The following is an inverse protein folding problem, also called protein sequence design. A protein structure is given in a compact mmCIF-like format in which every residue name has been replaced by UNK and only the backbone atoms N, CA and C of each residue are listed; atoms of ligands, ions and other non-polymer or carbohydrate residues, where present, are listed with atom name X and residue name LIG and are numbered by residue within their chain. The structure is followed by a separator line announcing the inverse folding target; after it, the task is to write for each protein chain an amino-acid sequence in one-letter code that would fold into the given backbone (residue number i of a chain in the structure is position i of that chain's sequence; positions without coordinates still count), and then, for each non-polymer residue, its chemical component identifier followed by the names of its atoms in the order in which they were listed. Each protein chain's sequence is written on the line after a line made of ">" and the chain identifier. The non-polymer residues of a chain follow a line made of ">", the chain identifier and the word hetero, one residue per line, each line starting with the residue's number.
data_IF_173358916495
#
_entry.id   IF_173358916495
#
_cell.length_a   1.000
_cell.length_b   1.000
_cell.length_c   1.000
_cell.angle_alpha   90.00
_cell.angle_beta   90.00
_cell.angle_gamma   90.00
#
_symmetry.space_group_name_H-M   'P 1'
#
loop_
_entity.id
_entity.type
_entity.pdbx_description
1 polymer ?
#
# COMPACT_ATOMS: atom_id res chain seq x y z
N UNK A 1 -1.23 30.05 -25.30
CA UNK A 1 -0.73 29.47 -24.05
C UNK A 1 -1.40 29.77 -23.24
N UNK A 2 -2.72 30.44 -23.81
CA UNK A 2 -4.05 30.30 -22.55
C UNK A 2 -4.55 28.87 -22.51
N UNK A 3 -5.11 28.87 -24.19
CA UNK A 3 -5.53 27.40 -24.48
C UNK A 3 -5.15 26.27 -24.38
N UNK A 4 -3.58 26.28 -24.19
CA UNK A 4 -3.13 25.22 -23.48
C UNK A 4 -3.46 25.14 -22.32
N UNK A 5 -3.43 25.88 -21.55
CA UNK A 5 -3.30 26.07 -20.05
C UNK A 5 -4.55 24.83 -19.79
N UNK A 6 -5.69 25.84 -20.22
CA UNK A 6 -7.61 25.44 -20.55
C UNK A 6 -7.19 24.03 -20.23
N UNK A 7 -6.81 23.25 -22.00
CA UNK A 7 -6.84 22.10 -21.99
C UNK A 7 -6.55 21.04 -20.79
N UNK A 8 -5.04 21.85 -20.26
CA UNK A 8 -4.22 20.98 -19.16
C UNK A 8 -5.22 20.79 -17.98
N UNK A 9 -5.86 21.89 -17.91
CA UNK A 9 -6.83 21.80 -16.59
C UNK A 9 -7.91 21.41 -17.04
N UNK A 10 -8.87 21.23 -17.91
CA UNK A 10 -9.82 20.38 -18.00
C UNK A 10 -9.19 18.80 -18.27
N UNK A 11 -8.02 18.39 -18.31
CA UNK A 11 -7.59 16.60 -18.34
C UNK A 11 -8.00 16.58 -16.82
N UNK A 12 -6.86 17.98 -16.11
CA UNK A 12 -6.90 17.11 -14.42
C UNK A 12 -8.07 17.46 -14.25
N UNK A 13 -9.44 18.10 -14.21
CA UNK A 13 -10.28 18.01 -13.65
C UNK A 13 -11.23 16.65 -14.24
N UNK A 14 -11.47 15.97 -15.51
CA UNK A 14 -11.92 15.18 -15.87
C UNK A 14 -11.51 13.79 -14.88
N UNK A 15 -9.96 13.97 -14.97
CA UNK A 15 -9.19 12.92 -13.88
C UNK A 15 -9.02 12.22 -12.85
N UNK A 16 -9.34 14.20 -11.98
CA UNK A 16 -10.22 14.17 -10.44
C UNK A 16 -11.30 13.35 -10.52
N UNK A 17 -12.19 13.91 -11.47
CA UNK A 17 -13.84 13.24 -11.17
C UNK A 17 -13.73 11.64 -12.03
N UNK A 18 -12.86 11.34 -12.85
CA UNK A 18 -13.06 10.32 -12.68
C UNK A 18 -12.56 9.12 -11.76
N UNK A 19 -11.20 9.65 -11.18
CA UNK A 19 -10.88 9.10 -9.53
C UNK A 19 -11.70 9.23 -8.50
N UNK A 20 -12.62 9.88 -8.45
CA UNK A 20 -13.31 10.32 -7.14
C UNK A 20 -14.94 9.07 -7.91
N UNK A 21 -15.39 9.03 -8.72
CA UNK A 21 -16.46 8.22 -9.33
C UNK A 21 -16.10 6.43 -9.35
N UNK A 22 -15.09 6.27 -10.72
CA UNK A 22 -15.02 4.82 -10.77
C UNK A 22 -14.33 4.11 -9.47
N UNK A 23 -13.84 4.51 -8.33
CA UNK A 23 -13.90 3.44 -7.37
C UNK A 23 -14.13 3.63 -5.93
N UNK A 24 -15.21 3.65 -5.64
CA UNK A 24 -15.74 4.41 -4.09
C UNK A 24 -15.03 3.36 -2.78
N UNK A 25 -15.08 2.04 -3.10
CA UNK A 25 -14.28 1.18 -2.21
C UNK A 25 -13.36 0.86 -2.46
N UNK A 26 -12.46 1.56 -3.10
CA UNK A 26 -10.64 1.61 -3.74
C UNK A 26 -10.18 2.20 -2.50
N UNK A 27 -9.56 1.20 -1.23
CA UNK A 27 -8.93 1.82 -0.20
C UNK A 27 -7.94 3.35 -0.80
N UNK A 28 -7.14 3.21 -1.40
CA UNK A 28 -6.40 4.12 -2.45
C UNK A 28 -6.59 5.75 -2.39
N UNK A 29 -8.43 5.24 -2.52
CA UNK A 29 -8.98 6.41 -2.62
C UNK A 29 -8.90 7.45 -1.49
N UNK A 30 -9.02 6.84 -0.04
CA UNK A 30 -9.04 7.45 1.01
C UNK A 30 -8.40 8.03 1.31
N UNK A 31 -6.52 6.86 0.95
CA UNK A 31 -5.23 7.48 0.96
C UNK A 31 -4.79 8.78 0.34
N UNK A 32 -5.15 8.79 -1.02
CA UNK A 32 -5.51 9.71 -2.32
C UNK A 32 -6.51 9.84 -2.86
N UNK A 33 -6.62 11.56 -2.15
CA UNK A 33 -7.54 11.99 -2.41
C UNK A 33 -8.63 12.69 -3.48
N UNK A 34 -6.48 13.45 -3.89
CA UNK A 34 -6.15 14.11 -5.19
C UNK A 34 -5.11 13.46 -6.01
N UNK A 35 -5.66 12.71 -7.17
CA UNK A 35 -4.78 12.25 -7.86
C UNK A 35 -3.22 12.73 -8.77
N UNK A 36 -3.63 14.07 -8.75
CA UNK A 36 -2.89 15.08 -9.49
C UNK A 36 -1.53 14.70 -8.27
N UNK A 37 -1.30 14.90 -7.40
CA UNK A 37 -0.07 14.71 -5.99
C UNK A 37 0.55 13.70 -6.77
N UNK A 38 0.04 12.78 -7.54
CA UNK A 38 1.10 11.84 -7.79
C UNK A 38 2.13 12.29 -9.34
N UNK A 39 1.80 13.27 -10.04
CA UNK A 39 2.37 13.70 -10.88
C UNK A 39 3.48 15.11 -10.37
N UNK A 40 2.78 15.75 -9.57
CA UNK A 40 3.23 17.06 -9.44
C UNK A 40 4.37 16.63 -8.47
N UNK A 41 4.32 16.33 -7.15
CA UNK A 41 5.45 15.51 -7.04
C UNK A 41 6.45 14.69 -7.46
N UNK A 42 6.44 14.58 -8.24
CA UNK A 42 7.16 13.25 -9.35
C UNK A 42 7.81 12.25 -8.21
N UNK A 43 6.58 11.52 -7.12
CA UNK A 43 6.97 10.75 -6.21
C UNK A 43 7.76 9.37 -7.13
N UNK A 44 8.91 8.90 -6.48
CA UNK A 44 9.51 7.59 -6.99
C UNK A 44 8.80 6.31 -6.55
N UNK A 45 7.79 5.43 -7.01
CA UNK A 45 7.06 4.82 -6.44
C UNK A 45 7.73 3.30 -7.50
N UNK A 46 8.18 2.47 -6.56
CA UNK A 46 8.66 1.09 -6.74
C UNK A 46 7.74 0.07 -6.42
N UNK A 47 8.03 -0.85 -6.81
CA UNK A 47 6.87 -1.70 -6.90
C UNK A 47 7.10 -2.42 -5.38
N UNK A 48 7.47 -2.35 -4.45
CA UNK A 48 6.93 -2.02 -3.20
C UNK A 48 6.11 -0.98 -2.98
N UNK A 49 6.28 -0.02 -2.40
CA UNK A 49 5.20 1.05 -2.38
C UNK A 49 3.85 1.11 -3.67
N UNK A 50 4.03 0.26 -4.55
CA UNK A 50 3.08 0.35 -5.75
C UNK A 50 1.73 -0.93 -5.02
N UNK A 51 2.37 -2.16 -4.89
CA UNK A 51 1.76 -3.17 -4.10
C UNK A 51 0.74 -2.51 -2.59
N UNK A 52 1.54 -1.90 -1.54
CA UNK A 52 0.98 -1.52 -0.79
C UNK A 52 -0.10 -0.74 -1.17
N UNK A 53 0.24 0.64 -2.06
CA UNK A 53 -0.51 1.32 -2.69
C UNK A 53 -1.69 1.00 -3.31
N UNK A 54 -1.83 0.04 -4.21
CA UNK A 54 -2.61 -0.95 -5.03
C UNK A 54 -3.72 -2.17 -4.17
N UNK A 55 -2.74 -2.54 -2.73
CA UNK A 55 -3.57 -3.32 -2.26
C UNK A 55 -3.29 -4.77 -2.77
N UNK A 56 -2.52 -4.86 -3.69
CA UNK A 56 -2.59 -6.13 -4.15
C UNK A 56 -1.08 -6.91 -3.90
N UNK A 57 -0.61 -8.42 -4.57
CA UNK A 57 0.44 -8.94 -4.46
C UNK A 57 0.15 -9.63 -3.41
N UNK A 58 1.22 -9.35 -2.36
CA UNK A 58 1.16 -10.79 -1.39
C UNK A 58 -0.12 -10.84 -0.14
N UNK A 59 -0.76 -9.54 -0.06
CA UNK A 59 -1.78 -9.47 0.56
C UNK A 59 -2.68 -11.02 0.66
N UNK A 60 -2.96 -11.54 1.43
CA UNK A 60 -4.06 -12.71 1.41
C UNK A 60 -5.49 -11.85 0.71
N UNK A 61 -6.25 -10.53 1.48
CA UNK A 61 -7.26 -10.57 0.54
C UNK A 61 -7.29 -10.21 -0.40
N UNK A 62 -6.08 -9.74 -1.13
CA UNK A 62 -6.00 -9.36 -2.63
C UNK A 62 -5.81 -11.71 -3.53
N UNK A 63 -5.18 -12.31 -2.75
CA UNK A 63 -4.65 -13.80 -2.88
C UNK A 63 -6.09 -14.04 -2.89
N UNK A 64 -7.06 -13.95 -2.10
CA UNK A 64 -8.22 -14.61 -1.95
C UNK A 64 -8.92 -14.47 -3.25
N UNK A 65 -8.75 -13.04 -3.82
CA UNK A 65 -9.85 -12.09 -4.17
C UNK A 65 -9.33 -12.84 -6.02
N UNK A 66 -7.74 -12.98 -5.81
CA UNK A 66 -7.26 -13.95 -7.30
C UNK A 66 -7.65 -15.16 -7.39
N UNK A 67 -8.02 -15.90 -6.19
CA UNK A 67 -8.36 -17.76 -6.48
C UNK A 67 -6.47 -17.93 -5.78
N UNK A 68 -5.96 -17.42 -5.51
CA UNK A 68 -4.19 -17.94 -4.89
C UNK A 68 -4.26 -18.86 -3.50
N UNK A 69 -5.17 -18.24 -2.92
CA UNK A 69 -5.11 -18.36 -1.24
C UNK A 69 -6.91 -18.74 -0.95
N UNK A 70 -7.83 -19.77 0.07
CA UNK A 70 -8.18 -19.86 0.55
C UNK A 70 -8.86 -18.78 1.69
N UNK A 71 -8.06 -18.08 2.25
CA UNK A 71 -7.96 -17.40 3.53
C UNK A 71 -7.69 -15.61 3.28
N UNK A 72 -8.10 -14.93 4.16
CA UNK A 72 -8.28 -13.58 4.02
C UNK A 72 -7.25 -13.27 5.01
N UNK A 73 -7.31 -14.21 6.19
CA UNK A 73 -5.97 -13.51 7.47
C UNK A 73 -5.15 -13.22 7.12
N UNK A 74 -4.21 -12.52 8.28
CA UNK A 74 -3.20 -11.70 8.01
C UNK A 74 -2.54 -12.79 8.85
N UNK A 75 -1.58 -13.58 8.12
CA UNK A 75 -0.66 -14.16 8.58
C UNK A 75 0.60 -13.78 9.58
N UNK A 76 0.58 -12.17 10.09
CA UNK A 76 1.50 -11.60 10.53
C UNK A 76 0.65 -11.42 11.95
N UNK A 77 -0.49 -11.41 11.87
CA UNK A 77 -0.80 -11.38 13.35
C UNK A 77 -2.01 -11.92 13.59
N UNK A 78 -2.55 -12.52 13.20
CA UNK A 78 -3.47 -13.59 12.97
C UNK A 78 -4.79 -12.43 12.49
N UNK A 79 -5.36 -11.61 12.58
CA UNK A 79 -6.64 -11.18 11.95
C UNK A 79 -7.15 -11.59 11.16
N UNK A 80 -8.48 -11.41 10.50
CA UNK A 80 -9.29 -11.92 9.70
C UNK A 80 -8.80 -11.72 8.15
N UNK A 81 -8.56 -9.83 8.16
CA UNK A 81 -8.34 -9.22 7.25
C UNK A 81 -6.57 -9.06 6.65
N UNK A 82 -6.23 -9.72 5.72
CA UNK A 82 -4.82 -9.03 5.28
C UNK A 82 -5.35 -8.47 4.06
N UNK A 83 -5.12 -6.84 4.08
CA UNK A 83 -5.21 -5.94 3.17
C UNK A 83 -3.99 -4.37 3.71
N UNK A 84 -3.55 -3.79 2.48
CA UNK A 84 -2.70 -2.35 3.35
C UNK A 84 -3.31 -2.35 4.04
N UNK A 85 -4.68 -1.55 4.50
CA UNK A 85 -5.17 -0.40 5.62
C UNK A 85 -4.63 -1.63 6.82
N UNK A 86 -5.23 -2.82 7.00
CA UNK A 86 -4.71 -3.33 8.36
C UNK A 86 -2.93 -3.45 8.45
N UNK A 87 -2.50 -3.88 7.73
CA UNK A 87 -1.09 -4.00 7.66
C UNK A 87 -0.55 -3.26 8.13
N UNK A 88 -0.50 -1.59 7.73
CA UNK A 88 -0.58 -0.47 7.57
C UNK A 88 -0.86 0.10 8.52
N UNK A 89 -1.88 0.02 9.35
CA UNK A 89 -1.94 0.64 10.30
C UNK A 89 -2.89 0.77 11.89
N UNK A 90 -3.25 -1.06 11.36
CA UNK A 90 -3.70 -1.89 12.76
C UNK A 90 -3.10 -2.97 12.96
N UNK A 91 -1.60 -3.69 12.30
CA UNK A 91 -1.60 -4.96 12.42
C UNK A 91 -0.55 -4.55 13.64
N UNK A 92 -0.60 -5.43 14.33
CA UNK A 92 0.09 -5.19 15.74
C UNK A 92 1.86 -5.86 15.60
N UNK A 93 1.88 -6.66 14.66
CA UNK A 93 3.51 -7.10 13.90
C UNK A 93 4.34 -6.03 13.66
N UNK A 94 3.66 -4.53 13.57
CA UNK A 94 4.00 -3.52 12.63
C UNK A 94 4.11 -2.59 13.34
N UNK A 95 3.71 -2.43 15.02
CA UNK A 95 3.34 -1.29 15.53
C UNK A 95 4.64 -0.78 15.93
N UNK A 96 6.03 -1.19 16.08
CA UNK A 96 7.37 -0.89 16.44
C UNK A 96 7.75 -0.12 15.74
N UNK A 97 7.57 -0.62 13.91
CA UNK A 97 8.06 0.14 12.77
C UNK A 97 6.93 1.34 12.67
N UNK A 98 5.85 1.47 12.97
CA UNK A 98 4.91 2.27 12.74
C UNK A 98 4.83 3.75 14.51
N UNK A 99 5.56 3.40 15.00
CA UNK A 99 5.38 4.28 16.24
C UNK A 99 7.25 4.86 15.94
N UNK A 100 8.32 3.64 15.00
CA UNK A 100 9.59 5.01 15.15
C UNK A 100 9.10 5.74 14.00
N UNK A 101 8.23 5.26 12.95
CA UNK A 101 8.28 6.24 11.90
C UNK A 101 7.07 7.58 12.60
N UNK A 102 6.20 7.60 13.42
CA UNK A 102 5.44 8.82 13.83
C UNK A 102 6.53 9.55 14.89
N UNK A 103 7.69 8.81 15.38
CA UNK A 103 8.24 9.58 16.14
C UNK A 103 9.46 10.71 15.08
N UNK A 104 9.84 9.52 14.11
CA UNK A 104 10.55 10.74 13.28
C UNK A 104 9.83 11.79 12.35
N UNK A 105 8.67 11.30 12.38
CA UNK A 105 8.00 12.38 11.56
C UNK A 105 7.05 13.50 12.28
N UNK A 106 6.97 13.35 13.46
CA UNK A 106 6.72 14.51 15.19
C UNK A 106 5.19 13.90 14.78
N UNK A 107 4.33 13.42 13.72
CA UNK A 107 2.73 13.07 13.78
C UNK A 107 2.67 11.78 13.69
N UNK A 108 1.39 11.68 14.85
CA UNK A 108 0.49 10.34 14.41
C UNK A 108 0.17 9.87 12.94
N UNK A 109 0.42 8.62 12.72
CA UNK A 109 0.35 7.61 11.25
C UNK A 109 -1.34 7.15 11.01
N UNK A 110 -2.28 8.78 10.66
CA UNK A 110 -3.15 7.69 10.27
C UNK A 110 -3.37 7.86 8.56
N UNK A 111 -4.63 7.23 8.19
CA UNK A 111 -4.82 7.18 6.79
C UNK A 111 -5.24 8.57 6.71
N UNK A 112 -6.32 8.97 7.39
CA UNK A 112 -7.07 10.75 7.03
C UNK A 112 -6.08 11.68 6.68
N UNK A 113 -4.63 11.54 7.28
CA UNK A 113 -3.90 12.89 7.37
C UNK A 113 -2.41 12.55 6.80
N UNK A 114 -2.14 11.18 6.41
CA UNK A 114 -0.32 10.64 6.21
C UNK A 114 -0.17 11.48 4.77
N UNK A 115 -1.13 11.46 3.70
CA UNK A 115 -1.28 11.26 2.30
C UNK A 115 -1.39 12.89 2.14
N UNK A 116 -1.89 13.88 3.14
CA UNK A 116 -1.68 15.62 2.59
C UNK A 116 -0.94 15.48 3.70
N UNK A 117 0.18 15.52 4.26
CA UNK A 117 0.99 15.06 5.18
C UNK A 117 2.79 14.83 4.23
N UNK A 118 2.41 13.76 3.99
CA UNK A 118 3.54 13.51 2.59
C UNK A 118 3.80 14.51 1.49
N UNK A 119 2.25 15.19 0.95
CA UNK A 119 2.29 15.66 0.03
C UNK A 119 2.78 17.21 0.23
N UNK A 120 2.95 17.55 1.40
CA UNK A 120 3.43 19.01 2.37
C UNK A 120 4.96 18.73 2.18
N UNK A 121 5.68 17.71 2.65
CA UNK A 121 6.64 17.46 3.12
C UNK A 121 7.46 16.24 2.43
N UNK A 122 8.54 15.74 1.90
CA UNK A 122 9.23 15.27 0.84
C UNK A 122 9.77 14.31 1.89
N UNK A 123 10.40 14.80 3.36
CA UNK A 123 10.79 13.76 3.86
C UNK A 123 9.70 12.69 4.65
N UNK A 124 8.66 12.84 4.91
CA UNK A 124 7.66 12.05 5.47
C UNK A 124 7.60 11.21 4.16
N UNK A 125 7.34 11.27 2.78
CA UNK A 125 7.24 10.42 1.89
C UNK A 125 8.64 9.31 1.61
N UNK A 126 9.40 9.75 2.15
CA UNK A 126 10.99 9.29 2.14
C UNK A 126 10.74 8.00 3.01
N UNK A 127 10.66 8.82 4.25
CA UNK A 127 10.72 7.88 5.40
C UNK A 127 9.28 6.21 5.58
N UNK A 128 7.95 7.32 4.68
CA UNK A 128 7.30 6.49 4.60
C UNK A 128 7.51 5.15 3.59
N UNK A 129 8.74 5.33 2.58
CA UNK A 129 8.90 4.45 1.48
C UNK A 129 9.53 3.69 1.79
N UNK A 130 10.49 4.04 3.15
CA UNK A 130 11.21 2.89 3.61
C UNK A 130 10.81 2.29 4.24
N UNK A 131 9.90 2.52 5.35
CA UNK A 131 8.86 1.67 6.22
C UNK A 131 8.36 0.56 4.86
N UNK A 132 7.71 0.94 4.67
CA UNK A 132 7.12 0.30 3.05
C UNK A 132 8.14 -0.76 2.73
N UNK A 133 8.79 -0.29 2.05
CA UNK A 133 9.96 -1.42 1.30
C UNK A 133 10.45 -2.39 2.30
N UNK A 134 11.00 -1.97 3.73
CA UNK A 134 11.29 -2.56 5.11
C UNK A 134 10.02 -3.62 5.37
N UNK A 135 9.15 -3.24 4.96
CA UNK A 135 7.71 -4.16 5.72
C UNK A 135 7.70 -5.64 4.40
N UNK A 136 7.26 -4.51 3.12
CA UNK A 136 6.86 -5.50 2.34
C UNK A 136 8.43 -6.69 2.05
N UNK A 137 9.68 -6.18 1.87
CA UNK A 137 10.58 -7.33 1.94
C UNK A 137 10.54 -8.49 2.95
N UNK A 138 10.22 -8.27 4.06
CA UNK A 138 10.02 -9.09 4.99
C UNK A 138 8.97 -9.77 4.54
N UNK A 139 7.97 -9.29 4.56
CA UNK A 139 6.80 -10.41 4.37
C UNK A 139 6.81 -10.94 2.88
N UNK A 140 7.62 -10.74 2.10
CA UNK A 140 7.68 -11.42 0.45
C UNK A 140 8.77 -12.58 0.80
N UNK A 141 9.60 -12.27 1.83
CA UNK A 141 10.61 -13.41 2.06
C UNK A 141 10.15 -14.35 3.01
N UNK A 142 9.05 -14.25 4.17
CA UNK A 142 8.20 -15.16 4.41
C UNK A 142 7.55 -15.89 3.64
N UNK A 143 6.36 -15.29 3.08
CA UNK A 143 6.04 -15.85 1.69
C UNK A 143 6.86 -16.99 1.24
N UNK A 144 8.34 -16.58 0.31
CA UNK A 144 9.34 -17.54 -0.28
C UNK A 144 9.49 -18.36 0.29
N UNK A 145 9.55 -18.29 1.45
CA UNK A 145 10.33 -19.62 3.03
C UNK A 145 8.64 -20.91 3.00
N UNK A 146 8.00 -20.23 3.29
CA UNK A 146 6.35 -20.78 3.43
C UNK A 146 5.88 -21.72 1.90
N UNK A 147 6.28 -21.11 0.89
CA UNK A 147 6.25 -21.70 -0.23
C UNK A 147 7.33 -22.85 -0.93
N UNK A 148 8.71 -22.59 -0.64
CA UNK A 148 9.73 -23.99 -0.55
C UNK A 148 9.33 -24.65 0.70
N UNK A 149 8.62 -24.74 2.14
CA UNK A 149 8.16 -25.45 3.11
C UNK A 149 7.25 -26.48 2.63
N UNK A 150 5.94 -25.78 2.18
CA UNK A 150 5.07 -26.94 1.43
C UNK A 150 5.14 -27.32 0.15
N UNK A 151 6.32 -26.67 -1.04
CA UNK A 151 6.73 -27.78 -2.03
C UNK A 151 7.61 -28.83 -1.72
N UNK A 152 8.32 -28.89 -0.74
CA UNK A 152 9.11 -29.54 0.39
C UNK A 152 7.98 -30.94 0.59
N UNK A 153 7.16 -30.40 1.18
CA UNK A 153 6.43 -31.26 2.23
C UNK A 153 4.98 -32.06 1.32
N UNK A 154 4.91 -31.43 -0.10
CA UNK A 154 4.24 -32.16 -1.15
C UNK A 154 4.60 -33.13 -1.73
N UNK A 155 6.44 -32.97 -2.57
CA UNK A 155 7.46 -33.88 -2.71
C UNK A 155 8.23 -35.00 -1.55
N UNK A 156 7.85 -34.70 -0.46
CA UNK A 156 8.11 -35.87 0.79
C UNK A 156 6.98 -36.48 0.80
N UNK A 157 5.93 -36.23 0.43
CA UNK A 157 4.19 -37.19 0.43
C UNK A 157 4.16 -38.17 -0.63
N UNK A 158 5.05 -38.16 -1.52
CA UNK A 158 4.79 -38.99 -2.93
C UNK A 158 5.84 -39.75 -2.95
N UNK A 159 7.09 -40.20 -2.25
CA UNK A 159 7.30 -41.65 -1.31
C UNK A 159 6.94 -42.62 -0.33
#
# INVERSE_FOLDING_TARGET
>A
MEELKNLKQEVEDKWILEWTFHNPCNWIRRLIRNPLILIRKKWKINHYVMQVLTGHGIFNHYRHRVGKKRYTSCWDCGDDLDDAEHVLFKCSRWVVERTALESEVGVEFKLDNIFVRMAAEDRLWRSFTIFNIRMMKLRQLKERNMEVLSSRIRRGRTT
#
